data_IF_906305023727
#
_entry.id   IF_906305023727
#
_cell.length_a   1.000
_cell.length_b   1.000
_cell.length_c   1.000
_cell.angle_alpha   90.00
_cell.angle_beta   90.00
_cell.angle_gamma   90.00
#
_symmetry.space_group_name_H-M   'P 1'
#
loop_
_entity.id
_entity.type
_entity.pdbx_description
1 polymer ?
#
# COMPACT_ATOMS: atom_id res chain seq x y z
N UNK A 1 -4.89 -20.28 13.61
CA UNK A 1 -4.44 -20.16 12.70
C UNK A 1 -5.00 -19.18 11.31
N UNK A 2 -4.55 -18.36 11.14
CA UNK A 2 -5.00 -17.44 9.60
C UNK A 2 -5.91 -18.62 8.69
N UNK A 3 -6.87 -18.66 7.93
CA UNK A 3 -7.19 -19.60 7.37
C UNK A 3 -6.73 -19.33 5.54
N UNK A 4 -6.08 -20.37 5.06
CA UNK A 4 -5.16 -20.12 3.91
C UNK A 4 -6.42 -19.78 2.87
N UNK A 5 -7.49 -19.99 2.48
CA UNK A 5 -8.48 -19.41 1.84
C UNK A 5 -8.84 -18.44 1.75
N UNK A 6 -8.72 -17.04 2.76
CA UNK A 6 -9.00 -16.25 3.15
C UNK A 6 -7.51 -15.53 2.76
N UNK A 7 -6.46 -15.76 2.67
CA UNK A 7 -5.01 -15.42 2.66
C UNK A 7 -5.36 -15.32 0.62
N UNK A 8 -5.49 -16.70 0.27
CA UNK A 8 -5.54 -16.48 -1.08
C UNK A 8 -6.69 -15.96 -1.85
N UNK A 9 -7.70 -15.66 -1.09
CA UNK A 9 -8.65 -14.48 -1.00
C UNK A 9 -8.30 -13.08 -1.75
N UNK A 10 -7.31 -12.79 -1.20
CA UNK A 10 -6.82 -11.43 -0.63
C UNK A 10 -5.61 -10.94 -1.69
N UNK A 11 -5.05 -12.42 -1.95
CA UNK A 11 -3.49 -12.33 -2.90
C UNK A 11 -4.01 -11.23 -3.86
N UNK A 12 -5.07 -10.99 -5.00
CA UNK A 12 -6.02 -10.49 -6.40
C UNK A 12 -5.43 -9.32 -5.96
N UNK A 13 -5.71 -8.86 -5.16
CA UNK A 13 -6.40 -7.13 -4.37
C UNK A 13 -4.98 -6.71 -3.88
N UNK A 14 -3.78 -7.07 -3.35
CA UNK A 14 -2.56 -6.94 -2.93
C UNK A 14 -1.61 -6.55 -3.88
N UNK A 15 -0.80 -5.60 -3.88
CA UNK A 15 0.29 -5.07 -4.98
C UNK A 15 1.57 -5.62 -4.52
N UNK A 16 2.00 -7.22 -5.11
CA UNK A 16 3.07 -7.78 -4.79
C UNK A 16 3.67 -8.44 -5.73
N UNK A 17 5.15 -7.95 -5.49
CA UNK A 17 6.15 -8.32 -6.58
C UNK A 17 6.99 -9.60 -6.18
N UNK A 18 7.33 -9.95 -7.23
CA UNK A 18 8.00 -11.61 -7.24
C UNK A 18 8.84 -11.07 -6.73
N UNK A 19 9.80 -11.27 -5.47
CA UNK A 19 11.33 -11.25 -5.22
C UNK A 19 12.50 -12.66 -5.90
N UNK A 20 13.78 -12.56 -5.14
CA UNK A 20 14.43 -12.97 -6.04
C UNK A 20 14.55 -14.81 -5.72
N UNK A 21 13.68 -14.71 -4.14
CA UNK A 21 13.91 -16.24 -3.73
C UNK A 21 12.10 -16.85 -3.97
N UNK A 22 11.34 -16.54 -5.28
CA UNK A 22 10.17 -16.56 -5.40
C UNK A 22 9.27 -16.25 -4.21
N UNK A 23 9.23 -15.38 -3.19
CA UNK A 23 8.56 -14.80 -2.58
C UNK A 23 7.90 -13.69 -2.77
N UNK A 24 6.66 -13.39 -2.67
CA UNK A 24 5.38 -12.83 -2.45
C UNK A 24 6.16 -11.24 -2.03
N UNK A 25 6.22 -10.29 -2.28
CA UNK A 25 6.83 -8.93 -1.14
C UNK A 25 5.99 -7.72 -1.62
N UNK A 26 5.86 -7.23 -0.27
CA UNK A 26 5.55 -5.93 -0.77
C UNK A 26 6.84 -5.02 -1.06
N UNK A 27 6.22 -3.96 -1.80
CA UNK A 27 7.26 -3.19 -2.52
C UNK A 27 8.25 -2.00 -1.68
N UNK A 28 9.53 -1.92 -1.37
CA UNK A 28 9.90 -1.65 0.02
C UNK A 28 9.29 -0.25 0.00
N UNK A 29 9.11 0.33 -0.71
CA UNK A 29 9.01 2.25 -0.34
C UNK A 29 7.45 2.00 -0.21
N UNK A 30 6.88 1.45 -0.17
CA UNK A 30 5.25 1.23 0.68
C UNK A 30 5.30 0.55 1.97
N UNK A 31 5.85 -0.33 2.42
CA UNK A 31 6.56 -0.67 3.70
C UNK A 31 6.80 0.56 4.23
N UNK A 32 8.10 0.69 4.01
CA UNK A 32 8.42 1.97 4.74
C UNK A 32 7.71 2.95 4.89
N UNK A 33 7.01 3.76 4.16
CA UNK A 33 6.05 4.62 4.44
C UNK A 33 4.65 4.11 5.55
N UNK A 34 4.28 3.34 5.51
CA UNK A 34 3.23 2.24 5.92
C UNK A 34 3.83 2.35 7.60
N UNK A 35 4.94 1.48 7.72
CA UNK A 35 5.87 1.71 8.75
C UNK A 35 6.03 3.04 9.50
N UNK A 36 6.62 4.00 8.56
CA UNK A 36 6.61 5.10 9.39
C UNK A 36 5.16 5.74 10.06
N UNK A 37 4.06 5.81 9.23
CA UNK A 37 2.45 6.12 9.39
C UNK A 37 2.36 5.68 10.75
N UNK A 38 2.48 3.86 10.58
CA UNK A 38 2.37 3.34 11.53
C UNK A 38 2.94 3.93 13.21
N UNK A 39 4.16 4.41 13.18
CA UNK A 39 4.54 5.35 14.28
C UNK A 39 4.03 6.33 14.70
N UNK A 40 3.45 6.24 13.93
CA UNK A 40 2.87 8.38 14.06
C UNK A 40 3.57 9.85 13.36
N UNK A 41 2.67 10.71 13.48
CA UNK A 41 2.75 12.08 12.83
C UNK A 41 4.13 12.27 12.80
N UNK A 42 4.84 12.39 14.06
CA UNK A 42 6.06 12.64 14.07
C UNK A 42 7.43 11.83 13.28
N UNK A 43 6.60 10.83 13.16
CA UNK A 43 7.83 9.74 11.94
C UNK A 43 7.37 10.02 10.54
N UNK A 44 6.37 9.91 10.13
CA UNK A 44 5.77 9.77 9.07
C UNK A 44 5.47 11.25 8.48
N UNK A 45 5.51 12.41 9.23
CA UNK A 45 5.32 13.67 8.80
C UNK A 45 3.83 14.09 8.59
N UNK A 46 2.92 12.88 8.47
CA UNK A 46 1.47 12.92 7.95
C UNK A 46 0.56 13.44 9.15
N UNK A 47 0.54 14.62 8.76
CA UNK A 47 -0.29 15.38 10.13
C UNK A 47 -1.84 16.12 9.88
N UNK A 48 -2.07 16.10 8.43
CA UNK A 48 -3.34 16.68 8.04
C UNK A 48 -4.02 15.40 6.81
N UNK A 49 -5.43 15.31 6.66
CA UNK A 49 -5.88 14.95 5.82
C UNK A 49 -5.17 15.27 4.27
N UNK A 50 -5.04 16.45 3.99
CA UNK A 50 -4.17 16.85 2.91
C UNK A 50 -2.81 16.33 2.65
N UNK A 51 -1.84 15.89 3.11
CA UNK A 51 -0.85 14.89 3.89
C UNK A 51 -1.19 13.65 3.22
N UNK A 52 -2.29 13.37 4.15
CA UNK A 52 -2.51 11.85 4.36
C UNK A 52 -2.90 11.47 2.73
N UNK A 53 -3.45 12.55 2.03
CA UNK A 53 -4.16 11.54 0.44
C UNK A 53 -2.90 11.86 -0.43
N UNK A 54 -2.09 12.88 0.02
CA UNK A 54 -0.78 12.80 -1.09
C UNK A 54 -0.01 11.74 -0.74
N UNK A 55 0.09 11.07 0.28
CA UNK A 55 0.53 9.66 0.72
C UNK A 55 0.13 8.64 -0.04
N UNK A 56 -0.97 8.54 -0.03
CA UNK A 56 -1.88 7.32 -0.35
C UNK A 56 -1.81 7.61 -1.77
N UNK A 57 -1.98 8.53 -2.64
CA UNK A 57 -1.60 8.31 -3.97
C UNK A 57 -0.02 8.15 -4.40
N UNK A 58 0.81 8.64 -3.92
CA UNK A 58 2.32 8.26 -3.68
C UNK A 58 2.65 7.13 -3.51
N UNK A 59 1.85 6.43 -2.88
CA UNK A 59 2.27 4.74 -2.07
C UNK A 59 1.50 3.96 -3.49
N UNK A 60 0.24 4.69 -4.41
CA UNK A 60 -0.54 3.78 -5.14
C UNK A 60 -0.32 3.88 -6.41
N UNK A 61 1.16 5.40 -6.61
CA UNK A 61 1.62 5.54 -8.00
C UNK A 61 2.69 4.61 -7.81
N UNK A 62 3.73 4.23 -6.79
CA UNK A 62 4.73 3.20 -6.75
C UNK A 62 4.49 2.04 -6.75
N UNK A 63 3.09 1.54 -7.08
CA UNK A 63 2.60 0.01 -6.97
C UNK A 63 1.84 -0.13 -8.15
N UNK A 64 1.94 1.04 -9.35
CA UNK A 64 1.69 1.17 -10.80
C UNK A 64 0.12 0.89 -10.48
N UNK A 65 -0.54 1.21 -9.10
CA UNK A 65 -2.36 0.55 -9.16
C UNK A 65 -2.80 2.12 -10.11
N UNK A 66 -3.83 1.93 -11.22
CA UNK A 66 -4.66 2.59 -11.03
C UNK A 66 -5.39 3.62 -10.29
N UNK A 67 -5.65 4.55 -10.90
CA UNK A 67 -6.73 5.54 -9.81
C UNK A 67 -7.91 4.94 -9.39
N UNK A 68 -8.15 4.49 -8.58
CA UNK A 68 -10.21 3.53 -8.25
C UNK A 68 -10.50 5.51 -7.92
N UNK A 69 -10.34 6.42 -7.53
CA UNK A 69 -11.24 7.99 -7.76
C UNK A 69 -11.71 8.34 -8.82
N UNK A 70 -10.14 7.96 -10.29
CA UNK A 70 -10.61 8.47 -11.59
C UNK A 70 -11.60 7.75 -12.11
N UNK A 71 -11.59 6.42 -12.11
CA UNK A 71 -13.56 5.98 -12.00
C UNK A 71 -14.23 6.20 -11.76
N UNK A 72 -14.28 7.42 -10.73
CA UNK A 72 -15.82 8.10 -10.04
C UNK A 72 -15.94 9.35 -10.76
N UNK A 73 -14.91 10.14 -11.51
CA UNK A 73 -15.44 11.26 -12.05
C UNK A 73 -16.27 11.11 -13.16
N UNK A 74 -17.78 11.74 -13.07
CA UNK A 74 -19.23 11.42 -14.11
C UNK A 74 -18.89 11.84 -15.76
#
# INVERSE_FOLDING_TARGET
MEDSAELESILPYLPLVIGSSRRLLWPSKVVEALEAMSRGPDHSRVNCGEVLSIAISDMRASLSLADPLALSAP
#
